data_IF_404430578124
#
_entry.id   IF_404430578124
#
_cell.length_a   1.000
_cell.length_b   1.000
_cell.length_c   1.000
_cell.angle_alpha   90.00
_cell.angle_beta   90.00
_cell.angle_gamma   90.00
#
_symmetry.space_group_name_H-M   'P 1'
#
loop_
_entity.id
_entity.type
_entity.pdbx_description
1 polymer ?
#
# COMPACT_ATOMS: atom_id res chain seq x y z
N UNK A 1 -7.04 -17.93 7.82
CA UNK A 1 -6.66 -16.23 7.57
C UNK A 1 -7.44 -15.80 6.04
N UNK A 2 -8.42 -15.26 5.71
CA UNK A 2 -8.69 -14.62 4.53
C UNK A 2 -8.47 -13.01 4.86
N UNK A 3 -7.84 -12.13 3.80
CA UNK A 3 -7.89 -10.76 3.06
C UNK A 3 -8.82 -10.38 2.67
N UNK A 4 -9.50 -9.50 2.77
CA UNK A 4 -10.71 -8.94 1.68
C UNK A 4 -9.91 -7.56 0.84
N UNK A 5 -9.64 -8.04 -0.48
CA UNK A 5 -9.21 -7.39 -1.18
C UNK A 5 -9.88 -6.61 -2.17
N UNK A 6 -11.28 -6.55 -2.35
CA UNK A 6 -12.15 -5.70 -2.86
C UNK A 6 -13.08 -4.66 -1.64
N UNK A 7 -12.41 -3.37 -2.40
CA UNK A 7 -12.72 -2.21 -1.81
C UNK A 7 -11.04 -1.42 -1.85
N UNK A 8 -11.26 -0.47 -0.43
CA UNK A 8 -10.13 0.63 -0.20
C UNK A 8 -9.57 0.47 0.96
N UNK A 9 -8.17 1.23 1.07
CA UNK A 9 -8.05 1.29 2.20
C UNK A 9 -6.53 1.73 1.82
N UNK A 10 -5.69 2.65 3.45
CA UNK A 10 -4.90 3.40 3.22
C UNK A 10 -3.46 2.55 2.83
N UNK A 11 -2.68 2.61 2.33
CA UNK A 11 -1.46 2.49 1.84
C UNK A 11 0.00 3.08 2.09
N UNK A 12 0.87 2.31 2.39
CA UNK A 12 2.44 3.24 2.26
C UNK A 12 3.19 2.62 1.01
N UNK A 13 3.92 3.76 0.45
CA UNK A 13 4.48 3.30 -1.35
C UNK A 13 5.82 3.51 -0.52
N UNK A 14 6.50 2.62 -0.74
CA UNK A 14 8.38 3.30 -0.71
C UNK A 14 9.03 2.75 -2.04
N UNK A 15 9.74 4.03 -2.28
CA UNK A 15 9.99 3.64 -3.85
C UNK A 15 11.40 4.76 -4.08
N UNK A 16 12.20 5.51 -3.93
CA UNK A 16 13.21 6.11 -3.90
C UNK A 16 13.94 6.39 -3.18
N UNK A 17 13.47 5.55 -2.05
CA UNK A 17 14.05 5.83 -0.74
C UNK A 17 13.24 6.80 0.13
N UNK A 18 12.28 6.99 -0.44
CA UNK A 18 11.01 7.81 -0.10
C UNK A 18 9.72 6.99 0.62
N UNK A 19 8.97 7.57 1.47
CA UNK A 19 7.71 6.98 1.38
C UNK A 19 6.77 8.37 1.30
N UNK A 20 5.88 7.66 0.24
CA UNK A 20 4.28 8.69 0.19
C UNK A 20 3.21 7.90 0.63
N UNK A 21 2.74 8.52 1.29
CA UNK A 21 1.29 7.77 1.92
C UNK A 21 0.03 7.90 0.77
N UNK A 22 -1.17 7.27 1.06
CA UNK A 22 -1.96 7.40 -0.31
C UNK A 22 -3.07 5.86 0.39
N UNK A 23 -3.85 5.85 -0.50
CA UNK A 23 -5.37 4.28 -0.82
C UNK A 23 -4.32 3.92 -1.98
N UNK A 24 -5.02 2.62 -1.39
CA UNK A 24 -4.94 1.59 -2.68
C UNK A 24 -6.77 1.55 -2.81
N UNK A 25 -7.09 0.97 -4.12
CA UNK A 25 -8.19 0.46 -4.52
C UNK A 25 -8.59 -0.21 -5.33
N UNK A 26 -9.84 -1.34 -5.47
CA UNK A 26 -9.77 -2.42 -6.38
C UNK A 26 -11.31 -2.59 -6.19
N UNK A 27 -12.00 -1.88 -7.21
CA UNK A 27 -13.64 -1.84 -6.66
C UNK A 27 -14.36 -3.10 -7.47
N UNK A 28 -13.63 -4.13 -8.36
CA UNK A 28 -14.21 -5.52 -8.40
C UNK A 28 -12.85 -6.66 -9.41
N UNK A 29 -13.09 -7.41 -9.14
CA UNK A 29 -12.37 -8.80 -9.52
C UNK A 29 -11.61 -8.45 -10.89
N UNK A 30 -12.40 -7.86 -11.63
CA UNK A 30 -12.10 -7.98 -13.35
C UNK A 30 -11.72 -6.42 -13.79
N UNK A 31 -11.03 -5.78 -12.29
CA UNK A 31 -10.59 -4.38 -12.37
C UNK A 31 -9.05 -4.17 -11.45
N UNK A 32 -7.98 -3.70 -12.54
CA UNK A 32 -6.73 -3.76 -11.75
C UNK A 32 -6.98 -2.50 -10.33
N UNK A 33 -5.77 -3.17 -9.30
CA UNK A 33 -5.64 -1.93 -8.28
C UNK A 33 -4.75 -0.96 -8.82
N UNK A 34 -6.17 0.16 -7.91
CA UNK A 34 -5.32 1.68 -8.44
C UNK A 34 -4.60 1.70 -6.85
N UNK A 35 -3.41 2.64 -7.18
CA UNK A 35 -2.66 3.20 -6.32
C UNK A 35 -3.00 4.70 -6.40
N UNK A 36 -3.38 5.15 -5.38
CA UNK A 36 -3.60 6.75 -5.44
C UNK A 36 -2.44 7.32 -4.20
N UNK A 37 -2.26 8.60 -4.39
CA UNK A 37 -1.49 9.56 -3.35
C UNK A 37 -2.94 10.26 -2.39
N UNK A 38 -2.43 11.15 -1.41
CA UNK A 38 -3.48 11.76 -0.94
C UNK A 38 -4.46 12.72 -1.54
N UNK A 39 -3.62 13.26 -2.69
CA UNK A 39 -4.52 14.12 -3.21
C UNK A 39 -5.09 13.77 -4.38
N UNK A 40 -5.05 12.45 -4.71
CA UNK A 40 -5.84 11.37 -5.76
C UNK A 40 -4.87 11.05 -7.26
N UNK A 41 -3.91 11.47 -6.86
CA UNK A 41 -3.00 11.38 -8.48
C UNK A 41 -2.50 9.79 -8.11
N UNK A 42 -2.51 9.18 -9.48
CA UNK A 42 -1.83 7.22 -9.55
C UNK A 42 -0.55 7.65 -9.18
N UNK A 43 0.12 6.75 -7.89
CA UNK A 43 1.11 6.52 -7.80
C UNK A 43 2.01 6.04 -8.93
N UNK A 44 3.20 6.94 -9.35
CA UNK A 44 4.64 6.70 -10.14
C UNK A 44 5.39 5.64 -9.77
N UNK A 45 5.06 4.03 -9.38
CA UNK A 45 6.48 3.59 -9.27
C UNK A 45 7.31 3.20 -10.70
N UNK A 46 8.53 3.78 -10.37
CA UNK A 46 9.68 3.18 -11.04
C UNK A 46 9.58 1.60 -11.74
N UNK A 47 10.13 1.72 -12.95
CA UNK A 47 10.04 0.12 -13.34
C UNK A 47 10.79 -1.09 -12.73
N UNK A 48 10.97 -2.02 -12.41
CA UNK A 48 11.41 -2.52 -11.33
C UNK A 48 10.59 -3.81 -10.95
N UNK A 49 10.37 -4.73 -10.02
CA UNK A 49 9.86 -5.56 -9.06
C UNK A 49 9.48 -5.21 -8.18
N UNK A 50 7.92 -5.37 -7.97
CA UNK A 50 7.47 -4.30 -6.77
C UNK A 50 6.26 -5.38 -5.92
N UNK A 51 6.88 -5.40 -4.89
CA UNK A 51 6.24 -5.99 -3.75
C UNK A 51 5.47 -5.71 -2.95
N UNK A 52 4.22 -6.38 -3.05
CA UNK A 52 2.79 -6.12 -2.19
C UNK A 52 2.59 -7.15 -1.23
N UNK A 53 2.51 -6.27 -0.15
CA UNK A 53 2.45 -7.19 1.32
C UNK A 53 0.95 -5.98 1.90
N UNK A 54 -0.08 -7.19 2.38
CA UNK A 54 -1.00 -6.75 3.09
C UNK A 54 -0.81 -6.67 4.65
N UNK A 55 -1.10 -5.81 5.49
CA UNK A 55 -1.12 -5.36 7.09
C UNK A 55 -2.40 -5.90 7.57
N UNK A 56 -2.74 -6.60 8.37
CA UNK A 56 -3.65 -6.26 9.64
C UNK A 56 -4.15 -5.17 10.01
N UNK A 57 -3.24 -4.50 10.53
CA UNK A 57 -3.01 -2.63 10.78
C UNK A 57 -2.17 -2.37 10.78
N UNK A 58 -2.20 -0.73 10.54
CA UNK A 58 -1.34 0.23 10.47
C UNK A 58 0.21 -0.14 11.21
N UNK A 59 -0.10 -0.49 12.89
CA UNK A 59 0.89 -0.50 13.62
C UNK A 59 1.90 -1.58 13.31
N UNK A 60 1.67 -2.12 12.77
CA UNK A 60 2.56 -3.57 12.06
C UNK A 60 3.79 -2.78 11.44
N UNK A 61 3.58 -1.99 10.96
CA UNK A 61 4.38 -1.20 9.57
C UNK A 61 5.70 -0.65 10.54
N UNK A 62 5.49 -0.71 11.73
CA UNK A 62 7.02 -1.01 13.02
C UNK A 62 7.93 -2.14 12.68
N UNK A 63 9.16 -1.82 12.08
CA UNK A 63 9.72 -2.30 12.05
C UNK A 63 10.14 -2.20 13.88
N UNK A 64 10.17 -3.83 14.74
CA UNK A 64 10.94 -3.87 15.92
C UNK A 64 11.42 -2.66 16.67
N UNK A 65 11.16 -1.64 16.96
CA UNK A 65 11.48 -0.56 18.38
C UNK A 65 12.35 -1.78 19.18
N UNK A 66 13.56 -2.21 18.70
CA UNK A 66 14.40 -2.90 20.29
C UNK A 66 14.40 -1.72 20.95
N UNK A 67 13.36 -2.18 21.59
CA UNK A 67 13.15 -1.37 23.31
C UNK A 67 13.93 -2.49 24.28
N UNK A 68 15.08 -1.91 24.39
CA UNK A 68 15.79 -2.07 25.76
C UNK A 68 15.83 -3.69 25.98
#
# INVERSE_FOLDING_TARGET
MAVRTIGEGKAFFFFDGKVVEGIWKHDSLDLPFQYLDTNGNPIKINRGLTWVGFLPNEDSLGATSLGD
#
